data_IF_263541483510
#
_entry.id   IF_263541483510
#
_cell.length_a   1.000
_cell.length_b   1.000
_cell.length_c   1.000
_cell.angle_alpha   90.00
_cell.angle_beta   90.00
_cell.angle_gamma   90.00
#
_symmetry.space_group_name_H-M   'P 1'
#
loop_
_entity.id
_entity.type
_entity.pdbx_description
1 polymer ?
#
# COMPACT_ATOMS: atom_id res chain seq x y z
N UNK A 1 15.75 -6.89 -19.11
CA UNK A 1 16.33 -6.60 -17.57
C UNK A 1 15.34 -5.97 -16.59
N UNK A 2 15.47 -5.65 -15.33
CA UNK A 2 14.72 -4.88 -14.81
C UNK A 2 14.45 -3.49 -14.79
N UNK A 3 15.39 -2.93 -14.95
CA UNK A 3 15.57 -1.60 -15.43
C UNK A 3 15.09 -1.11 -16.71
N UNK A 4 15.26 -2.00 -17.58
CA UNK A 4 14.30 -1.83 -19.15
C UNK A 4 13.06 -1.84 -19.02
N UNK A 5 12.24 -2.76 -17.87
CA UNK A 5 10.80 -3.54 -17.79
C UNK A 5 10.63 -1.87 -17.12
N UNK A 6 11.36 -1.32 -16.18
CA UNK A 6 11.15 0.30 -15.46
C UNK A 6 10.61 1.27 -17.02
N UNK A 7 11.69 1.41 -17.87
CA UNK A 7 11.42 2.41 -19.17
C UNK A 7 10.79 2.07 -19.59
N UNK A 8 10.30 1.00 -19.96
CA UNK A 8 9.00 0.49 -20.91
C UNK A 8 8.11 0.65 -20.04
N UNK A 9 7.53 0.90 -18.76
CA UNK A 9 6.71 1.27 -17.99
C UNK A 9 6.52 2.35 -17.96
N UNK A 10 7.46 3.75 -18.03
CA UNK A 10 7.11 5.12 -17.57
C UNK A 10 6.93 5.59 -18.96
N UNK A 11 7.35 4.82 -20.37
CA UNK A 11 7.38 5.16 -21.70
C UNK A 11 6.27 4.90 -21.72
N UNK A 12 4.98 3.97 -20.99
CA UNK A 12 3.85 3.80 -21.72
C UNK A 12 2.93 4.64 -20.60
N UNK A 13 2.82 4.92 -19.30
CA UNK A 13 2.35 5.94 -18.60
C UNK A 13 2.33 7.00 -19.05
N UNK A 14 3.47 7.74 -19.41
CA UNK A 14 3.73 9.10 -20.55
C UNK A 14 2.99 8.92 -21.63
N UNK A 15 3.24 8.03 -22.37
CA UNK A 15 1.76 7.61 -23.55
C UNK A 15 0.09 7.59 -23.05
N UNK A 16 -0.04 7.16 -21.90
CA UNK A 16 -1.23 7.18 -21.81
C UNK A 16 -1.72 8.37 -21.28
N UNK A 17 -1.20 8.97 -20.63
CA UNK A 17 -1.03 10.65 -20.44
C UNK A 17 -1.96 11.70 -21.38
N UNK A 18 -0.69 11.11 -22.84
CA UNK A 18 -0.94 11.98 -23.88
C UNK A 18 -1.87 11.79 -24.98
N UNK A 19 -2.99 10.54 -24.09
CA UNK A 19 -3.95 9.82 -24.51
C UNK A 19 -5.32 10.21 -24.27
N UNK A 20 -5.05 9.96 -23.03
CA UNK A 20 -6.13 10.92 -21.72
C UNK A 20 -6.31 12.25 -21.39
N UNK A 21 -5.35 12.57 -21.64
CA UNK A 21 -5.14 14.11 -22.10
C UNK A 21 -5.78 14.63 -20.29
N UNK A 22 -6.10 15.73 -19.88
CA UNK A 22 -6.73 16.40 -18.69
C UNK A 22 -7.65 15.63 -17.93
N UNK A 23 -7.48 15.09 -16.93
CA UNK A 23 -8.07 14.33 -16.55
C UNK A 23 -8.84 15.00 -14.97
N UNK A 24 -9.86 14.56 -14.18
CA UNK A 24 -10.04 14.57 -12.94
C UNK A 24 -10.08 13.78 -12.12
N UNK A 25 -9.96 12.19 -12.86
CA UNK A 25 -9.25 11.09 -12.39
C UNK A 25 -7.99 10.72 -11.66
N UNK A 26 -7.57 10.74 -10.09
CA UNK A 26 -6.66 10.18 -10.20
C UNK A 26 -6.33 8.62 -10.73
N UNK A 27 -4.93 8.44 -11.29
CA UNK A 27 -4.62 6.79 -11.45
C UNK A 27 -3.91 6.26 -10.18
N UNK A 28 -4.07 5.18 -9.69
CA UNK A 28 -3.44 4.29 -8.87
C UNK A 28 -2.25 3.40 -9.77
N UNK A 29 -0.97 3.60 -9.11
CA UNK A 29 -0.13 2.71 -9.22
C UNK A 29 0.33 1.92 -7.99
N UNK A 30 0.16 0.46 -8.28
CA UNK A 30 0.08 0.20 -7.44
C UNK A 30 1.59 -0.94 -6.79
N UNK A 31 1.87 -1.21 -5.42
CA UNK A 31 2.78 -2.17 -5.21
C UNK A 31 2.09 -3.50 -5.29
N UNK A 32 3.12 -4.35 -5.83
CA UNK A 32 2.60 -5.49 -6.01
C UNK A 32 3.79 -6.88 -5.37
N UNK A 33 2.78 -8.24 -4.61
CA UNK A 33 3.71 -9.14 -3.93
C UNK A 33 4.48 -9.98 -4.70
N UNK A 34 4.56 -10.16 -6.16
CA UNK A 34 5.20 -11.00 -6.81
C UNK A 34 6.76 -10.57 -7.23
N UNK A 35 7.71 -11.06 -6.51
CA UNK A 35 9.24 -10.56 -6.93
C UNK A 35 9.56 -10.78 -8.53
N UNK A 36 9.15 -10.96 -9.37
CA UNK A 36 9.20 -11.03 -10.83
C UNK A 36 8.87 -10.17 -11.26
N UNK A 37 7.62 -9.21 -10.98
CA UNK A 37 6.94 -8.16 -11.11
C UNK A 37 7.64 -6.90 -10.54
N UNK A 38 7.36 -5.45 -11.69
CA UNK A 38 7.52 -3.87 -11.14
C UNK A 38 6.73 -4.08 -10.06
N UNK A 39 6.45 -3.36 -8.99
CA UNK A 39 5.79 -3.02 -7.71
C UNK A 39 6.65 -2.76 -6.26
N UNK A 40 7.75 -2.38 -6.17
CA UNK A 40 8.46 -2.69 -5.06
C UNK A 40 8.11 -0.34 -4.67
N UNK A 41 8.52 -0.75 -3.67
CA UNK A 41 7.64 0.82 -3.53
C UNK A 41 8.22 2.33 -3.92
N UNK A 42 9.77 1.91 -4.12
CA UNK A 42 10.85 2.72 -5.12
C UNK A 42 10.17 2.98 -6.61
N UNK A 43 9.98 1.47 -6.94
CA UNK A 43 9.49 1.52 -8.51
C UNK A 43 8.26 2.31 -8.78
N UNK A 44 7.12 2.41 -7.65
CA UNK A 44 5.50 3.08 -8.15
C UNK A 44 6.31 4.22 -7.74
N UNK A 45 7.10 4.67 -6.67
CA UNK A 45 7.20 6.24 -6.31
C UNK A 45 7.58 6.90 -7.67
N UNK A 46 8.88 5.83 -8.79
CA UNK A 46 9.27 6.51 -9.45
C UNK A 46 8.43 6.58 -11.10
N UNK A 47 7.80 5.61 -10.82
CA UNK A 47 6.10 5.68 -12.08
C UNK A 47 5.43 6.73 -11.96
N UNK A 48 5.22 7.09 -10.30
CA UNK A 48 4.65 8.54 -10.14
C UNK A 48 4.52 9.70 -10.83
N UNK A 49 6.29 9.57 -10.76
CA UNK A 49 7.13 10.99 -11.16
C UNK A 49 6.79 11.24 -12.29
N UNK A 50 6.54 9.89 -13.24
CA UNK A 50 5.93 10.58 -14.55
C UNK A 50 5.20 11.72 -15.22
N UNK A 51 3.92 11.83 -13.92
CA UNK A 51 2.75 12.43 -14.23
C UNK A 51 2.06 12.67 -13.02
N UNK A 52 1.73 14.18 -12.97
CA UNK A 52 0.98 14.32 -11.28
C UNK A 52 -0.08 13.85 -11.27
N UNK A 53 -0.95 12.79 -12.64
CA UNK A 53 -2.23 12.33 -11.87
C UNK A 53 -2.23 10.82 -11.51
N UNK A 54 -0.58 10.22 -11.45
CA UNK A 54 -0.12 9.15 -10.96
C UNK A 54 -0.39 9.37 -9.47
N UNK A 55 -0.90 8.43 -8.72
CA UNK A 55 -0.61 8.31 -7.39
C UNK A 55 -0.34 7.27 -6.67
N UNK A 56 0.27 6.95 -5.96
CA UNK A 56 1.03 5.55 -5.64
C UNK A 56 -0.67 5.08 -4.61
N UNK A 57 -0.50 3.71 -4.85
CA UNK A 57 -1.23 2.66 -4.10
C UNK A 57 -0.24 2.13 -3.10
N UNK A 58 -0.35 1.49 -2.00
CA UNK A 58 0.29 0.71 -0.96
C UNK A 58 -0.32 -0.07 -0.39
N UNK A 59 -0.16 -1.01 -1.34
CA UNK A 59 -0.74 -2.33 -0.80
C UNK A 59 0.45 -3.17 0.35
N UNK A 60 0.14 -3.07 1.60
CA UNK A 60 1.06 -3.53 2.55
C UNK A 60 1.38 -4.87 2.72
N UNK A 61 0.45 -5.99 2.63
CA UNK A 61 0.36 -7.34 2.28
C UNK A 61 1.11 -7.24 1.10
N UNK A 62 1.18 -7.06 0.09
CA UNK A 62 1.70 -6.99 -1.25
C UNK A 62 3.46 -7.23 -0.53
N UNK A 63 3.82 -6.00 -0.04
CA UNK A 63 5.49 -5.66 0.12
C UNK A 63 5.61 -6.20 1.35
N UNK A 64 4.72 -7.08 2.57
CA UNK A 64 4.92 -7.98 3.30
C UNK A 64 5.49 -8.98 2.44
N UNK A 65 4.47 -9.77 1.68
CA UNK A 65 4.41 -11.01 0.75
C UNK A 65 5.75 -10.93 0.10
N UNK A 66 6.43 -10.05 -0.88
CA UNK A 66 7.32 -9.88 -1.44
C UNK A 66 8.42 -9.86 -0.50
N UNK A 67 8.71 -9.31 0.75
CA UNK A 67 9.81 -9.54 1.00
C UNK A 67 9.89 -10.82 2.14
N UNK A 68 9.08 -11.53 1.74
CA UNK A 68 8.76 -13.13 2.26
C UNK A 68 9.07 -13.10 3.68
N UNK A 69 7.69 -11.98 4.14
CA UNK A 69 7.51 -11.65 5.24
C UNK A 69 8.41 -10.29 6.38
N UNK A 70 8.22 -10.70 7.62
CA UNK A 70 8.42 -9.56 8.36
C UNK A 70 9.26 -8.35 8.13
N UNK A 71 8.62 -7.40 6.83
CA UNK A 71 8.89 -6.39 6.52
C UNK A 71 7.76 -5.34 7.54
N UNK A 72 6.88 -5.93 8.13
CA UNK A 72 6.05 -4.91 8.83
C UNK A 72 6.39 -5.29 10.63
N UNK A 73 7.44 -5.52 11.02
CA UNK A 73 7.43 -5.74 12.58
C UNK A 73 6.69 -4.77 13.79
N UNK A 74 6.54 -3.77 13.37
CA UNK A 74 6.58 -2.88 14.66
C UNK A 74 6.03 -1.36 13.33
N UNK A 75 5.48 -0.42 14.35
CA UNK A 75 4.96 1.02 13.87
C UNK A 75 5.82 1.77 12.87
N UNK A 76 7.23 1.75 13.92
CA UNK A 76 7.90 2.35 12.40
C UNK A 76 8.10 2.18 11.13
N UNK A 77 8.47 0.39 11.19
CA UNK A 77 8.53 0.05 9.84
C UNK A 77 6.97 0.31 8.75
N UNK A 78 5.90 0.65 9.08
CA UNK A 78 4.64 1.40 8.61
C UNK A 78 5.09 2.68 8.70
N UNK A 79 5.29 3.44 9.75
CA UNK A 79 5.91 5.23 9.60
C UNK A 79 6.84 5.05 8.19
N UNK A 80 8.04 4.76 8.21
CA UNK A 80 9.18 4.26 6.44
C UNK A 80 7.84 4.89 5.32
N UNK A 81 6.80 3.91 5.34
CA UNK A 81 6.73 3.97 3.98
C UNK A 81 5.79 5.31 3.56
N UNK A 82 4.99 5.52 4.78
CA UNK A 82 4.42 7.20 4.67
C UNK A 82 5.52 8.46 4.43
N UNK A 83 7.01 7.96 5.06
CA UNK A 83 7.73 8.75 5.03
C UNK A 83 8.32 9.09 4.04
N UNK A 84 8.74 7.82 3.31
CA UNK A 84 9.49 7.20 2.00
C UNK A 84 8.55 8.17 1.19
N UNK A 85 7.47 8.14 0.79
CA UNK A 85 6.76 8.70 0.10
C UNK A 85 6.42 10.11 0.07
N UNK A 86 6.17 10.99 0.92
CA UNK A 86 6.34 12.20 1.14
C UNK A 86 7.24 13.01 1.06
N UNK A 87 8.65 12.22 1.47
CA UNK A 87 10.18 12.81 0.87
C UNK A 87 10.16 13.00 -0.80
N UNK A 88 10.01 11.90 -1.17
CA UNK A 88 10.02 11.82 -2.93
C UNK A 88 8.88 12.47 -3.30
N UNK A 89 7.58 12.02 -3.13
CA UNK A 89 6.39 12.92 -3.63
C UNK A 89 5.37 13.78 -3.18
N UNK A 90 5.76 14.41 -1.83
CA UNK A 90 5.13 15.27 -1.15
C UNK A 90 4.35 14.75 -0.28
N UNK A 91 3.96 15.72 1.15
CA UNK A 91 3.50 15.17 2.09
C UNK A 91 1.95 14.92 1.95
N UNK A 92 1.33 15.47 1.00
CA UNK A 92 0.09 15.41 0.51
C UNK A 92 -0.51 14.09 0.11
N UNK A 93 0.75 12.99 -0.45
CA UNK A 93 0.47 12.12 -0.92
C UNK A 93 0.50 10.90 0.17
N UNK A 94 1.55 11.32 1.09
CA UNK A 94 1.30 10.96 2.17
C UNK A 94 -0.36 10.32 3.01
N UNK A 95 -0.33 11.63 3.44
CA UNK A 95 -1.39 12.17 4.57
C UNK A 95 -2.91 11.11 3.63
N UNK A 96 -3.12 11.69 2.18
CA UNK A 96 -4.00 10.76 1.73
C UNK A 96 -3.55 9.79 0.93
N UNK A 97 -3.02 8.90 1.35
CA UNK A 97 -2.44 8.04 0.30
C UNK A 97 -3.21 6.83 0.36
N UNK A 98 -3.98 6.40 -0.84
CA UNK A 98 -4.80 5.07 -1.34
C UNK A 98 -3.85 3.80 -0.61
N UNK A 99 -4.73 2.87 -0.07
CA UNK A 99 -3.64 1.57 0.73
C UNK A 99 -4.92 0.40 0.47
N UNK A 100 -3.94 -0.69 0.19
CA UNK A 100 -5.09 -1.97 0.40
C UNK A 100 -4.22 -2.42 1.42
N UNK A 101 -4.98 -3.21 1.98
CA UNK A 101 -4.33 -4.29 3.22
C UNK A 101 -5.33 -5.83 3.45
N UNK A 102 -4.67 -6.83 3.16
CA UNK A 102 -4.63 -8.09 4.03
C UNK A 102 -3.34 -8.78 4.52
N UNK A 103 -3.57 -9.99 5.24
CA UNK A 103 -2.92 -10.65 5.44
C UNK A 103 -2.10 -11.63 4.28
N UNK A 104 -1.40 -12.05 3.56
CA UNK A 104 -0.75 -12.62 2.39
C UNK A 104 0.14 -14.09 2.95
N UNK A 105 -0.63 -14.93 1.99
CA UNK A 105 0.09 -16.30 2.41
C UNK A 105 1.01 -15.85 1.33
N UNK A 106 2.25 -16.30 1.53
CA UNK A 106 3.40 -16.23 0.10
C UNK A 106 4.64 -17.43 0.22
N UNK A 107 5.74 -17.32 -0.88
CA UNK A 107 6.57 -18.38 -1.19
C UNK A 107 7.89 -17.36 -1.25
N UNK A 108 8.96 -18.28 -1.32
CA UNK A 108 10.43 -17.31 -2.13
C UNK A 108 10.01 -16.39 -3.20
N UNK A 109 8.80 -17.01 -4.01
CA UNK A 109 8.73 -15.90 -4.69
C UNK A 109 7.27 -14.97 -4.69
N UNK A 110 7.62 -14.58 -3.46
CA UNK A 110 6.59 -13.94 -3.13
C UNK A 110 4.95 -13.95 -2.90
N UNK A 111 4.25 -13.28 -3.24
CA UNK A 111 2.57 -13.14 -3.03
C UNK A 111 2.08 -14.79 -3.65
N UNK A 112 1.41 -14.99 -2.66
CA UNK A 112 0.80 -16.55 -3.59
C UNK A 112 -0.83 -16.63 -3.32
N UNK A 113 -1.15 -16.04 -2.30
CA UNK A 113 -2.85 -15.32 -2.54
C UNK A 113 -3.59 -14.37 -1.04
N UNK A 114 -4.30 -13.62 -0.93
CA UNK A 114 -4.96 -12.96 -0.03
C UNK A 114 -5.46 -14.17 0.72
N UNK A 115 -5.15 -14.00 2.50
CA UNK A 115 -6.22 -14.71 3.44
C UNK A 115 -6.54 -13.86 4.20
N UNK A 116 -7.70 -13.99 5.61
CA UNK A 116 -7.78 -13.15 6.20
C UNK A 116 -7.31 -12.94 7.30
N UNK A 117 -7.96 -11.94 8.31
CA UNK A 117 -6.84 -11.74 9.57
C UNK A 117 -6.80 -12.35 10.44
N UNK A 118 -8.13 -13.59 10.62
CA UNK A 118 -7.74 -14.70 11.30
C UNK A 118 -6.70 -15.76 10.94
N UNK A 119 -6.04 -15.72 10.13
CA UNK A 119 -4.94 -16.30 9.73
C UNK A 119 -3.42 -16.35 10.69
N UNK A 120 -3.03 -16.76 11.69
CA UNK A 120 -2.45 -16.78 12.23
C UNK A 120 -0.22 -17.15 12.04
N UNK A 121 -0.67 -17.33 10.77
CA UNK A 121 0.84 -17.92 9.90
C UNK A 121 1.56 -16.77 9.52
N UNK A 122 0.37 -16.13 8.54
CA UNK A 122 1.14 -15.52 7.58
C UNK A 122 0.43 -13.75 7.89
N UNK A 123 1.17 -12.90 7.41
CA UNK A 123 1.04 -11.09 8.02
C UNK A 123 0.64 -10.39 7.05
N UNK A 124 1.35 -9.16 7.18
CA UNK A 124 1.48 -8.09 8.24
C UNK A 124 0.32 -8.19 9.15
N UNK A 125 0.31 -7.43 10.51
CA UNK A 125 -0.58 -6.98 11.30
C UNK A 125 -0.97 -5.53 10.98
N UNK A 126 -2.39 -5.53 11.30
CA UNK A 126 -2.91 -4.56 10.72
C UNK A 126 -2.88 -2.99 12.03
N UNK A 127 -2.55 -3.89 13.32
CA UNK A 127 -2.42 -3.23 14.81
C UNK A 127 -1.45 -1.99 14.65
N UNK A 128 -0.93 -2.45 14.36
CA UNK A 128 0.60 -1.34 14.24
C UNK A 128 0.98 -0.13 13.12
N UNK A 129 0.28 -0.77 11.77
CA UNK A 129 -0.13 0.54 10.68
C UNK A 129 -0.98 1.55 10.94
N UNK A 130 -2.54 1.05 12.05
CA UNK A 130 -3.16 1.96 13.00
C UNK A 130 -2.50 2.80 13.68
N UNK A 131 -1.34 2.64 14.62
CA UNK A 131 -0.43 3.33 15.66
C UNK A 131 0.28 4.19 14.50
N UNK A 132 0.50 3.75 13.33
CA UNK A 132 1.58 4.84 12.71
C UNK A 132 0.45 5.75 12.16
N UNK A 133 -0.79 5.58 11.46
CA UNK A 133 -1.38 6.54 11.04
C UNK A 133 -2.33 7.55 12.11
N UNK A 134 -2.26 7.06 13.72
CA UNK A 134 -2.93 8.03 14.59
C UNK A 134 -1.84 8.87 15.23
N UNK A 135 -0.12 7.97 15.02
CA UNK A 135 0.95 9.64 15.76
C UNK A 135 1.27 9.90 14.14
N UNK A 136 1.32 9.95 13.45
CA UNK A 136 1.44 10.99 11.97
C UNK A 136 0.54 12.03 11.39
N UNK A 137 -0.65 11.49 12.17
CA UNK A 137 -1.67 12.34 12.26
C UNK A 137 -2.16 12.06 10.82
N UNK A 138 -2.26 11.07 9.75
CA UNK A 138 -2.61 10.57 8.78
C UNK A 138 -3.85 10.38 8.12
N UNK A 139 -4.22 10.16 7.11
CA UNK A 139 -6.01 10.33 6.56
C UNK A 139 -5.53 9.57 5.35
N UNK A 140 -5.63 8.33 5.29
CA UNK A 140 -5.48 7.14 4.09
C UNK A 140 -6.62 6.66 4.14
N UNK A 141 -6.90 6.55 2.78
CA UNK A 141 -8.20 4.99 2.38
C UNK A 141 -7.42 3.97 2.76
N UNK A 142 -8.26 3.24 3.21
CA UNK A 142 -7.73 2.04 3.16
C UNK A 142 -8.90 0.63 2.64
N UNK A 143 -8.09 0.04 2.08
CA UNK A 143 -9.49 -0.82 1.52
C UNK A 143 -8.84 -2.28 1.74
N UNK A 144 -9.67 -2.85 2.66
CA UNK A 144 -9.10 -4.77 3.02
C UNK A 144 -9.82 -5.60 1.51
N UNK A 145 -8.42 -6.73 1.31
CA UNK A 145 -8.47 -7.08 0.45
C UNK A 145 -8.57 -8.71 0.64
N UNK A 146 -8.67 -9.39 2.01
CA UNK A 146 -9.20 -10.17 2.55
C UNK A 146 -9.92 -11.18 1.88
N UNK A 147 -9.35 -12.20 1.49
CA UNK A 147 -10.78 -13.40 1.29
C UNK A 147 -11.66 -14.02 1.63
N UNK A 148 -12.92 -13.18 1.44
CA UNK A 148 -14.02 -13.19 1.65
C UNK A 148 -14.41 -12.49 2.86
N UNK A 149 -13.60 -11.55 4.09
CA UNK A 149 -14.04 -11.21 4.97
C UNK A 149 -13.75 -9.70 4.88
N UNK A 150 -13.60 -9.46 4.01
CA UNK A 150 -13.40 -7.49 3.51
C UNK A 150 -14.15 -6.76 4.70
N UNK A 151 -14.75 -7.34 4.38
CA UNK A 151 -15.98 -6.08 5.14
C UNK A 151 -15.59 -6.09 7.05
N UNK A 152 -15.46 -7.31 7.61
CA UNK A 152 -15.26 -7.57 8.67
C UNK A 152 -14.16 -6.88 9.29
N UNK A 153 -13.14 -7.24 8.41
CA UNK A 153 -11.34 -7.40 8.29
C UNK A 153 -11.36 -5.61 8.54
N UNK A 154 -11.84 -4.80 7.78
CA UNK A 154 -12.10 -3.00 7.49
C UNK A 154 -12.89 -2.86 8.89
N UNK A 155 -13.60 -3.63 9.13
CA UNK A 155 -14.05 -2.90 10.67
C UNK A 155 -13.55 -3.38 11.62
N UNK A 156 -12.64 -4.40 11.82
CA UNK A 156 -11.63 -4.70 12.85
C UNK A 156 -10.04 -3.41 13.13
N UNK A 157 -10.08 -3.08 11.82
CA UNK A 157 -9.16 -1.84 11.69
C UNK A 157 -9.94 -0.69 11.88
N UNK A 158 -11.18 -0.38 12.08
CA UNK A 158 -12.18 1.27 12.30
C UNK A 158 -12.17 1.00 13.89
N UNK A 159 -12.14 -0.06 14.29
CA UNK A 159 -12.72 -0.46 15.30
C UNK A 159 -11.49 0.05 16.48
N UNK A 160 -10.61 -0.53 16.06
CA UNK A 160 -9.10 -0.50 16.59
C UNK A 160 -8.93 0.73 16.64
N UNK A 161 -8.74 1.55 15.16
CA UNK A 161 -8.48 3.22 15.17
C UNK A 161 -9.13 3.99 15.83
N UNK A 162 -10.61 3.74 16.10
CA UNK A 162 -11.36 4.63 17.26
C UNK A 162 -10.78 4.36 18.75
N UNK A 163 -11.04 3.11 19.01
CA UNK A 163 -10.45 2.60 20.63
C UNK A 163 -9.56 3.63 21.03
N UNK A 164 -8.28 3.45 20.21
CA UNK A 164 -6.80 4.09 20.02
C UNK A 164 -6.91 5.51 20.50
N UNK A 165 -8.14 5.88 19.72
CA UNK A 165 -8.48 7.91 20.28
C UNK A 165 -8.92 8.00 21.10
N UNK A 166 -9.63 7.03 21.76
CA UNK A 166 -10.49 7.36 22.86
C UNK A 166 -11.80 7.74 22.39
N UNK A 167 -12.52 7.47 21.32
CA UNK A 167 -13.66 7.48 20.71
C UNK A 167 -14.86 6.37 20.93
N UNK A 168 -15.46 6.64 22.11
CA UNK A 168 -16.26 5.44 21.73
C UNK A 168 -17.02 4.89 20.42
N UNK A 169 -17.25 3.56 20.72
CA UNK A 169 -18.17 2.98 19.75
C UNK A 169 -19.93 3.64 19.58
N UNK A 170 -20.30 4.26 18.74
CA UNK A 170 -21.51 4.64 18.80
C UNK A 170 -21.74 4.27 17.52
#
# INVERSE_FOLDING_TARGET
>A
TREEAMRLSCDTLARLMETVGDTPIRLGIETMGKRNQLGTLEEVIEQCKVDPHFHPVVDFGHLNARGVGGQFPDRDSYRRVFHTIADKLGAEYATHLHCHFSKIEFTDAGEKRHVTFEDAVYGPEFEPLMEAIIVDNLCPRIICESDGTMAEDALAMKRYWRERRGESAK
#
